data_IF_728666061244
#
_entry.id   IF_728666061244
#
_cell.length_a   1.000
_cell.length_b   1.000
_cell.length_c   1.000
_cell.angle_alpha   90.00
_cell.angle_beta   90.00
_cell.angle_gamma   90.00
#
_symmetry.space_group_name_H-M   'P 1'
#
loop_
_entity.id
_entity.type
_entity.pdbx_description
1 polymer ?
#
# COMPACT_ATOMS: atom_id res chain seq x y z
N UNK A 1 -3.13 5.65 17.09
CA UNK A 1 -4.02 5.36 15.46
C UNK A 1 -2.65 4.62 14.83
N UNK A 2 -2.89 3.92 14.21
CA UNK A 2 -1.94 3.33 13.23
C UNK A 2 -1.17 4.18 12.15
N UNK A 3 -0.03 4.30 11.63
CA UNK A 3 0.45 4.82 10.77
C UNK A 3 -0.12 4.33 9.47
N UNK A 4 -0.19 5.21 8.54
CA UNK A 4 -0.74 4.62 6.89
C UNK A 4 0.23 3.65 6.56
N UNK A 5 1.25 3.56 6.94
CA UNK A 5 2.19 2.17 6.73
C UNK A 5 1.47 1.04 7.41
N UNK A 6 1.41 0.42 8.64
CA UNK A 6 0.86 -0.06 9.49
C UNK A 6 -0.41 -0.45 9.00
N UNK A 7 -1.45 0.41 8.62
CA UNK A 7 -3.01 0.32 7.86
C UNK A 7 -2.71 -1.00 6.50
N UNK A 8 -1.49 -0.08 6.13
CA UNK A 8 -1.63 -0.68 4.51
C UNK A 8 -1.18 -2.31 4.22
N UNK A 9 -0.02 -2.16 5.79
CA UNK A 9 0.60 -3.68 6.12
C UNK A 9 -0.50 -4.58 6.43
N UNK A 10 -1.57 -4.16 7.43
CA UNK A 10 -2.18 -5.07 7.47
C UNK A 10 -3.35 -5.12 6.90
N UNK A 11 -3.65 -4.71 5.71
CA UNK A 11 -4.64 -4.98 4.34
C UNK A 11 -4.01 -5.99 3.66
N UNK A 12 -2.71 -5.86 2.84
CA UNK A 12 -1.91 -6.42 2.07
C UNK A 12 -1.49 -7.81 2.63
N UNK A 13 -0.76 -7.76 3.86
CA UNK A 13 -0.17 -9.47 4.56
C UNK A 13 -1.13 -10.22 3.85
N UNK A 14 -1.99 -10.28 4.67
CA UNK A 14 -3.18 -11.56 4.12
C UNK A 14 -3.47 -12.10 3.21
N UNK A 15 -3.03 -11.26 2.15
CA UNK A 15 -3.30 -11.24 0.49
C UNK A 15 -1.87 -11.68 -0.29
N UNK A 16 -1.01 -11.12 0.16
CA UNK A 16 0.68 -10.95 -0.74
C UNK A 16 1.56 -11.72 0.37
N UNK A 17 1.30 -11.95 1.63
CA UNK A 17 2.23 -12.52 2.91
C UNK A 17 2.89 -10.50 2.79
N UNK A 18 3.52 -10.96 4.36
CA UNK A 18 4.31 -9.78 4.54
C UNK A 18 5.26 -9.29 4.25
N UNK A 19 6.07 -9.68 3.39
CA UNK A 19 7.58 -9.27 2.60
C UNK A 19 7.03 -8.35 1.06
N UNK A 20 5.85 -8.71 0.79
CA UNK A 20 5.82 -8.08 -0.50
C UNK A 20 4.23 -6.94 0.16
N UNK A 21 3.91 -6.93 1.18
CA UNK A 21 3.10 -5.87 1.70
C UNK A 21 3.67 -4.60 2.54
N UNK A 22 4.86 -5.29 2.87
CA UNK A 22 6.56 -3.93 3.47
C UNK A 22 6.96 -3.59 2.45
N UNK A 23 7.37 -4.58 1.27
CA UNK A 23 7.76 -3.57 0.08
C UNK A 23 6.74 -2.58 -0.45
N UNK A 24 5.90 -2.82 -0.82
CA UNK A 24 4.42 -1.49 -1.18
C UNK A 24 4.70 -0.40 -0.47
N UNK A 25 4.66 -0.67 0.67
CA UNK A 25 4.78 0.75 1.59
C UNK A 25 6.58 0.96 1.60
N UNK A 26 7.67 0.30 1.14
CA UNK A 26 9.00 1.27 1.34
C UNK A 26 9.17 1.75 0.13
N UNK A 27 8.71 0.75 -1.20
CA UNK A 27 8.89 1.39 -2.36
C UNK A 27 8.25 2.50 -2.44
N UNK A 28 6.88 2.55 -2.26
CA UNK A 28 6.17 3.67 -2.02
C UNK A 28 6.82 5.50 -1.58
N UNK A 29 7.45 4.69 -0.41
CA UNK A 29 8.24 5.91 0.26
C UNK A 29 9.76 6.31 -0.10
N UNK A 30 10.52 5.61 -0.38
CA UNK A 30 11.38 5.69 -1.26
C UNK A 30 11.23 6.21 -2.55
N UNK A 31 9.90 6.23 -3.22
CA UNK A 31 9.43 6.76 -4.55
C UNK A 31 9.06 8.34 -4.39
N UNK A 32 9.08 8.78 -3.10
CA UNK A 32 8.71 10.17 -2.53
C UNK A 32 10.00 11.28 -1.43
N UNK A 33 11.25 10.17 -1.30
CA UNK A 33 12.21 10.10 -0.58
C UNK A 33 12.04 10.50 0.89
N UNK A 34 11.12 9.52 1.46
CA UNK A 34 10.18 9.20 2.90
C UNK A 34 10.82 8.23 3.77
N UNK A 35 10.73 8.07 5.08
CA UNK A 35 10.67 6.91 5.71
C UNK A 35 9.17 6.42 5.47
N UNK A 36 9.44 5.12 5.62
CA UNK A 36 7.59 4.41 5.76
C UNK A 36 6.89 4.79 6.94
N UNK A 37 7.51 5.34 7.91
CA UNK A 37 6.76 5.62 9.08
C UNK A 37 6.42 7.18 8.89
N UNK A 38 6.98 8.13 7.62
CA UNK A 38 6.36 9.61 7.63
C UNK A 38 5.46 9.36 6.49
N UNK A 39 4.69 8.35 5.89
CA UNK A 39 3.89 8.38 5.00
C UNK A 39 2.47 8.96 5.49
N UNK A 40 1.90 9.92 4.93
CA UNK A 40 0.48 10.39 5.26
C UNK A 40 -0.70 10.29 4.20
N UNK A 41 -1.82 9.91 4.56
CA UNK A 41 -3.28 9.97 3.76
C UNK A 41 -2.85 10.65 2.26
N UNK A 42 -2.26 11.55 2.20
CA UNK A 42 -2.29 12.41 1.26
C UNK A 42 -1.01 11.57 0.30
N UNK A 43 -0.06 10.91 0.56
CA UNK A 43 0.80 9.98 -0.09
C UNK A 43 0.19 8.94 -1.18
N UNK A 44 -1.45 8.58 -0.73
CA UNK A 44 -2.23 7.65 -1.02
C UNK A 44 -1.93 7.06 -2.31
N UNK A 45 -1.91 8.69 -3.43
CA UNK A 45 -1.87 8.12 -4.92
C UNK A 45 -0.59 7.88 -5.46
N UNK A 46 0.39 8.09 -4.52
CA UNK A 46 1.95 7.29 -5.20
C UNK A 46 2.04 6.22 -4.13
N UNK A 47 0.94 5.54 -2.87
CA UNK A 47 0.83 4.16 -2.80
C UNK A 47 -0.04 3.05 -3.86
N UNK A 48 -1.10 3.97 -4.42
CA UNK A 48 -1.76 3.33 -5.30
C UNK A 48 -0.69 2.52 -6.57
N UNK A 49 0.00 3.79 -7.16
CA UNK A 49 0.39 3.82 -8.53
C UNK A 49 1.87 2.13 -8.12
N UNK A 50 1.85 2.07 -7.22
CA UNK A 50 3.26 1.28 -6.72
C UNK A 50 2.33 -0.46 -6.03
N UNK A 51 1.25 -0.04 -5.95
CA UNK A 51 0.47 -1.06 -5.20
C UNK A 51 0.09 -1.81 -6.84
N UNK A 52 -0.64 -1.25 -7.25
CA UNK A 52 -0.94 -1.51 -9.00
C UNK A 52 0.11 -2.06 -10.21
N UNK A 53 1.31 -1.28 -9.66
CA UNK A 53 2.89 -1.37 -10.27
C UNK A 53 3.08 -3.35 -9.67
N UNK A 54 3.24 -2.85 -8.50
CA UNK A 54 4.10 -4.55 -8.17
C UNK A 54 3.14 -5.47 -8.35
N UNK A 55 1.72 -5.31 -8.06
CA UNK A 55 1.00 -6.43 -7.78
C UNK A 55 0.20 -7.06 -9.25
N UNK A 56 0.24 -6.05 -10.00
CA UNK A 56 -0.16 -6.29 -11.37
C UNK A 56 0.38 -7.28 -12.32
N UNK A 57 1.52 -7.75 -12.07
CA UNK A 57 2.21 -8.98 -12.58
C UNK A 57 1.48 -10.12 -12.32
N UNK A 58 1.37 -10.00 -10.99
CA UNK A 58 0.68 -11.23 -9.86
C UNK A 58 -0.75 -11.78 -9.04
N UNK A 59 -1.47 -10.63 -9.31
CA UNK A 59 -2.79 -10.52 -8.89
C UNK A 59 -3.60 -10.02 -9.86
N UNK A 60 -5.13 -10.49 -10.02
CA UNK A 60 -5.81 -9.77 -10.87
C UNK A 60 -6.23 -8.31 -11.03
N UNK A 61 -6.91 -7.52 -11.44
CA UNK A 61 -7.02 -6.18 -11.58
C UNK A 61 -7.76 -5.84 -10.63
N UNK A 62 -9.00 -6.75 -10.38
CA UNK A 62 -10.07 -6.81 -9.64
C UNK A 62 -9.60 -6.76 -8.45
N UNK A 63 -9.21 -7.50 -8.07
CA UNK A 63 -8.13 -7.99 -6.34
C UNK A 63 -7.52 -6.24 -5.94
N UNK A 64 -6.87 -6.27 -7.05
CA UNK A 64 -6.12 -5.22 -6.57
C UNK A 64 -6.64 -3.81 -6.24
N UNK A 65 -7.90 -3.28 -6.89
CA UNK A 65 -8.81 -2.35 -7.17
C UNK A 65 -9.30 -2.52 -5.47
N UNK A 66 -9.91 -3.81 -5.42
CA UNK A 66 -10.23 -3.63 -4.13
C UNK A 66 -10.09 -3.19 -2.75
N UNK A 67 -8.33 -3.95 -2.94
CA UNK A 67 -7.61 -3.55 -2.28
C UNK A 67 -7.32 -1.91 -1.71
N UNK A 68 -7.45 -1.31 -2.99
CA UNK A 68 -7.21 -0.07 -3.06
C UNK A 68 -8.39 0.69 -1.95
N UNK A 69 -9.38 0.63 -2.93
CA UNK A 69 -10.89 1.09 -2.12
C UNK A 69 -10.72 0.50 -0.44
N UNK A 70 -10.40 -0.46 0.25
CA UNK A 70 -9.90 -0.86 1.63
C UNK A 70 -8.78 0.25 2.21
N UNK A 71 -7.39 0.20 1.22
CA UNK A 71 -7.07 0.98 2.05
C UNK A 71 -7.56 2.57 2.27
N UNK A 72 -8.38 3.19 1.16
CA UNK A 72 -8.61 4.33 0.74
C UNK A 72 -9.74 4.86 1.71
N UNK A 73 -10.70 3.76 2.27
CA UNK A 73 -11.52 3.72 2.98
C UNK A 73 -10.95 4.01 4.77
N UNK A 74 -9.48 3.00 5.19
CA UNK A 74 -9.56 3.00 6.51
C UNK A 74 -8.43 4.54 6.81
N UNK A 75 -8.24 5.26 5.95
CA UNK A 75 -7.89 6.85 6.43
C UNK A 75 -8.32 7.92 6.45
N UNK A 76 -10.30 7.41 5.87
CA UNK A 76 -11.01 8.28 6.22
C UNK A 76 -11.39 8.51 7.87
#
# INVERSE_FOLDING_TARGET
MPTLAESVVSILEPLVGPMVADTCVRATALSLGKSADDLLADDMPALESNVKRLLGPIAPRQTIDSIIAEMEGSIR
#
